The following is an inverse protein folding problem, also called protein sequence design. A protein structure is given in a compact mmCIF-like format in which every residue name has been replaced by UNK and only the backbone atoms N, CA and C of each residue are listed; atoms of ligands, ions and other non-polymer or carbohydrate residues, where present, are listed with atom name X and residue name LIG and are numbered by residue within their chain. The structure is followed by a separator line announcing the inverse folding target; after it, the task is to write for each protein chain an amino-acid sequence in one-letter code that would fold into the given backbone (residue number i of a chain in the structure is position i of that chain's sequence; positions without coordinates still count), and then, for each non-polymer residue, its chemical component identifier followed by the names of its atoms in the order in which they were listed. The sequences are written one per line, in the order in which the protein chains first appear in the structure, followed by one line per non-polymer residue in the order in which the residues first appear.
data_IF_814428405270
#
_entry.id   IF_814428405270
#
_cell.length_a   1.000
_cell.length_b   1.000
_cell.length_c   1.000
_cell.angle_alpha   90.00
_cell.angle_beta   90.00
_cell.angle_gamma   90.00
#
_symmetry.space_group_name_H-M   'P 1'
#
loop_
_entity.id
_entity.type
_entity.pdbx_description
1 polymer ?
#
# COMPACT_ATOMS: atom_id res chain seq x y z
N UNK A 1 4.63 8.54 -2.17
CA UNK A 1 4.58 8.71 -1.46
C UNK A 1 2.70 9.28 -1.81
N UNK A 2 2.44 9.20 -2.75
CA UNK A 2 0.96 9.24 -3.48
C UNK A 2 0.77 7.79 -3.64
N UNK A 3 1.37 6.82 -4.18
CA UNK A 3 1.34 5.11 -4.07
C UNK A 3 0.94 4.92 -2.56
N UNK A 4 1.60 5.02 -1.41
CA UNK A 4 1.22 5.07 0.15
C UNK A 4 -0.50 5.44 0.36
N UNK A 5 -0.31 7.07 0.21
CA UNK A 5 -1.84 7.49 0.77
C UNK A 5 -2.92 6.87 0.19
N UNK A 6 -2.66 6.65 -1.31
CA UNK A 6 -4.17 5.51 -2.16
C UNK A 6 -4.30 4.11 -1.72
N UNK A 7 -3.34 3.48 -1.01
CA UNK A 7 -2.91 2.07 -1.16
C UNK A 7 -3.21 1.27 0.12
N UNK A 8 -2.56 2.67 1.36
CA UNK A 8 -2.42 2.11 2.91
C UNK A 8 -1.25 1.47 2.78
N UNK A 9 -0.41 1.07 1.72
CA UNK A 9 0.52 -0.26 2.06
C UNK A 9 2.12 0.50 2.39
N UNK A 10 2.52 -0.86 2.60
CA UNK A 10 3.96 -0.54 3.82
C UNK A 10 4.85 0.09 2.84
N UNK A 11 6.24 0.75 3.40
CA UNK A 11 7.32 1.52 2.36
C UNK A 11 7.72 0.30 1.56
N UNK A 12 8.41 -0.63 2.31
CA UNK A 12 8.85 -2.20 1.65
C UNK A 12 7.93 -2.62 0.73
N UNK A 13 6.70 -2.94 1.04
CA UNK A 13 6.01 -3.49 -0.11
C UNK A 13 5.89 -2.45 -1.44
N UNK A 14 5.69 -1.65 -1.32
CA UNK A 14 5.43 -0.53 -2.43
C UNK A 14 7.08 -0.84 -3.06
N UNK A 15 7.97 -0.52 -2.21
CA UNK A 15 9.38 -0.86 -2.88
C UNK A 15 9.81 -2.06 -3.56
N UNK A 16 9.25 -3.29 -3.22
CA UNK A 16 9.79 -4.68 -3.53
C UNK A 16 8.59 -4.70 -4.69
N UNK A 17 7.27 -4.21 -4.70
CA UNK A 17 6.25 -4.58 -5.96
C UNK A 17 7.03 -4.74 -7.64
N UNK A 18 6.64 -5.69 -7.78
CA UNK A 18 6.93 -6.16 -8.84
C UNK A 18 6.21 -6.11 -10.06
N UNK A 19 6.61 -6.01 -11.06
CA UNK A 19 5.62 -5.60 -12.32
C UNK A 19 4.79 -7.07 -12.54
N UNK A 20 4.81 -8.10 -12.41
CA UNK A 20 4.27 -8.97 -12.40
C UNK A 20 2.75 -9.40 -11.30
N UNK A 21 3.59 -8.43 -10.41
CA UNK A 21 2.50 -8.49 -9.11
C UNK A 21 1.19 -7.41 -9.66
N UNK A 22 1.21 -6.70 -10.79
CA UNK A 22 0.52 -5.67 -11.19
C UNK A 22 -0.23 -5.98 -12.49
N UNK A 23 -1.52 -5.99 -11.83
CA UNK A 23 -2.21 -6.87 -13.23
C UNK A 23 -3.95 -6.55 -12.70
N UNK A 24 -4.92 -6.36 -13.30
CA UNK A 24 -6.18 -5.54 -13.77
C UNK A 24 -6.71 -4.95 -12.49
N UNK A 25 -6.00 -3.95 -12.93
CA UNK A 25 -6.12 -2.56 -11.77
C UNK A 25 -6.14 -2.97 -10.40
N UNK A 26 -4.74 -3.93 -9.80
CA UNK A 26 -4.82 -4.55 -8.52
C UNK A 26 -2.90 -4.49 -8.18
N UNK A 27 -2.98 -4.73 -7.08
CA UNK A 27 -1.68 -5.22 -6.79
C UNK A 27 -1.34 -6.32 -5.80
N UNK A 28 -0.85 -7.10 -6.36
CA UNK A 28 -0.59 -8.47 -5.40
C UNK A 28 0.57 -8.24 -4.57
N UNK A 29 0.16 -8.14 -2.91
CA UNK A 29 0.91 -8.09 -2.22
C UNK A 29 1.34 -9.19 -1.60
N UNK A 30 2.40 -10.08 -2.11
CA UNK A 30 2.85 -11.32 -1.61
C UNK A 30 3.93 -11.47 -0.64
N UNK A 31 5.04 -10.30 -0.59
CA UNK A 31 6.23 -10.13 0.22
C UNK A 31 5.91 -9.61 1.38
N UNK A 32 4.96 -10.00 1.78
CA UNK A 32 4.68 -9.47 3.53
C UNK A 32 5.46 -10.24 4.25
N UNK A 33 5.80 -9.73 5.82
CA UNK A 33 6.64 -10.86 6.73
C UNK A 33 5.92 -11.59 7.59
N UNK A 34 4.53 -11.95 6.93
CA UNK A 34 3.59 -13.14 7.33
C UNK A 34 2.77 -12.88 5.86
N UNK A 35 2.37 -14.28 6.26
CA UNK A 35 1.14 -14.99 4.86
C UNK A 35 0.02 -14.05 5.12
N UNK A 36 -0.38 -13.86 6.18
CA UNK A 36 -2.07 -12.41 6.47
C UNK A 36 -1.39 -11.26 6.19
N UNK A 37 -0.07 -10.82 5.75
CA UNK A 37 0.00 -9.58 5.01
C UNK A 37 -0.23 -10.06 3.35
N UNK A 38 -0.23 -11.34 2.93
CA UNK A 38 -0.58 -11.43 1.83
C UNK A 38 -2.07 -10.91 1.16
N UNK A 39 -2.21 -10.12 0.13
CA UNK A 39 -3.46 -9.72 0.08
C UNK A 39 -3.48 -8.89 -1.55
N UNK A 40 -4.90 -8.74 -2.06
CA UNK A 40 -4.96 -7.90 -3.55
C UNK A 40 -5.51 -6.64 -2.85
N UNK A 41 -4.73 -5.62 -3.18
CA UNK A 41 -5.27 -4.24 -3.01
C UNK A 41 -5.86 -4.04 -4.23
N UNK A 42 -6.65 -2.96 -4.82
CA UNK A 42 -7.46 -2.35 -5.82
C UNK A 42 -6.71 -0.98 -6.32
N UNK A 43 -6.56 -0.59 -7.17
CA UNK A 43 -5.52 0.74 -7.60
C UNK A 43 -6.46 1.66 -8.30
N UNK A 44 -6.41 2.34 -6.55
CA UNK A 44 -7.57 3.66 -6.93
C UNK A 44 -7.31 4.88 -7.91
N UNK A 45 -8.41 4.98 -8.63
CA UNK A 45 -8.53 6.12 -10.12
C UNK A 45 -7.81 6.76 -10.01
N UNK A 46 -7.41 7.80 -8.99
CA UNK A 46 -6.86 8.65 -8.80
C UNK A 46 -5.11 8.28 -9.32
N UNK A 47 -4.27 7.52 -9.05
CA UNK A 47 -3.23 6.69 -9.17
C UNK A 47 -3.05 6.20 -10.11
N UNK A 48 -4.18 5.61 -11.22
CA UNK A 48 -3.76 4.68 -12.55
C UNK A 48 -3.10 5.28 -13.52
N UNK A 49 -2.93 6.23 -13.48
CA UNK A 49 -1.61 7.26 -14.95
C UNK A 49 -0.43 6.91 -14.11
N UNK A 50 -0.55 7.30 -12.63
CA UNK A 50 0.78 7.37 -12.08
C UNK A 50 1.95 5.58 -12.50
N UNK A 51 0.58 4.57 -12.17
CA UNK A 51 0.95 3.15 -12.16
C UNK A 51 1.06 2.89 -13.24
N UNK A 52 0.54 3.14 -14.52
CA UNK A 52 0.45 2.79 -16.07
C UNK A 52 2.05 3.41 -16.54
N UNK A 53 2.28 4.56 -15.84
CA UNK A 53 3.59 5.21 -16.00
C UNK A 53 4.84 4.72 -15.56
N UNK A 54 4.75 4.24 -14.35
CA UNK A 54 5.69 3.86 -13.51
C UNK A 54 6.13 2.74 -14.06
N UNK A 55 4.99 1.37 -14.98
CA UNK A 55 4.96 0.50 -15.18
C UNK A 55 5.74 0.63 -16.66
N UNK A 56 5.32 1.31 -17.14
CA UNK A 56 6.09 1.35 -18.77
C UNK A 56 7.22 2.20 -18.96
N UNK A 57 8.00 2.53 -17.71
CA UNK A 57 9.20 3.08 -17.36
C UNK A 57 9.90 2.53 -16.38
N UNK A 58 9.86 1.13 -16.44
CA UNK A 58 10.46 0.59 -15.41
C UNK A 58 11.50 -0.09 -15.70
N UNK A 59 12.76 -0.69 -15.77
CA UNK A 59 14.18 -1.17 -16.36
C UNK A 59 14.19 -2.29 -15.37
N UNK A 60 14.03 -2.52 -14.16
CA UNK A 60 14.28 -3.22 -13.34
C UNK A 60 13.64 -4.66 -12.51
N UNK A 61 12.23 -4.57 -13.59
CA UNK A 61 11.28 -5.30 -13.21
C UNK A 61 10.43 -5.06 -12.05
N UNK A 62 10.77 -3.91 -11.41
CA UNK A 62 9.53 -3.53 -9.89
C UNK A 62 9.11 -2.14 -10.58
N UNK A 63 7.84 -2.12 -10.05
CA UNK A 63 7.09 -0.80 -9.57
C UNK A 63 7.62 0.58 -9.77
N UNK A 64 8.54 0.56 -8.52
CA UNK A 64 9.49 1.69 -8.18
C UNK A 64 11.02 0.96 -8.65
N UNK A 65 11.52 1.43 -10.13
CA UNK A 65 13.20 1.14 -10.07
C UNK A 65 14.20 1.99 -9.39
N UNK A 66 14.95 1.68 -9.87
CA UNK A 66 16.36 2.20 -9.86
C UNK A 66 16.71 2.19 -7.96
N UNK A 67 16.01 1.52 -7.07
CA UNK A 67 16.22 1.43 -6.03
C UNK A 67 17.11 0.00 -5.86
N UNK A 68 18.22 0.56 -4.53
CA UNK A 68 19.30 -0.66 -3.88
C UNK A 68 18.84 -1.44 -2.99
N UNK A 69 18.97 -2.69 -2.64
CA UNK A 69 18.93 -3.35 -1.78
C UNK A 69 20.24 -2.98 -0.62
N UNK A 70 19.18 -2.73 0.76
CA UNK A 70 20.18 -2.31 1.83
C UNK A 70 20.75 -3.86 2.19
N UNK A 71 21.75 -3.60 3.14
CA UNK A 71 22.49 -5.43 3.82
C UNK A 71 21.10 -6.24 4.63
N UNK A 72 20.39 -5.58 5.02
CA UNK A 72 19.30 -6.33 5.03
C UNK A 72 17.56 -7.09 4.28
N UNK A 73 18.31 -6.96 2.88
CA UNK A 73 17.36 -7.08 1.84
C UNK A 73 16.28 -6.55 1.56
N UNK A 74 16.38 -4.98 2.14
CA UNK A 74 15.29 -4.56 1.64
C UNK A 74 15.15 -3.33 1.08
N UNK A 75 13.90 -2.66 -0.24
CA UNK A 75 14.78 -1.46 -1.40
C UNK A 75 14.13 -0.09 -0.87
N UNK A 76 13.45 -0.05 0.22
CA UNK A 76 12.35 1.49 1.31
C UNK A 76 13.43 2.12 1.42
N UNK A 77 15.14 1.64 1.61
CA UNK A 77 15.69 2.98 2.39
C UNK A 77 16.16 4.75 1.62
N UNK A 78 16.29 4.25 0.75
CA UNK A 78 16.39 4.98 -0.30
C UNK A 78 15.15 6.53 -0.25
N UNK A 79 14.06 5.77 -0.30
CA UNK A 79 12.77 6.22 -0.18
C UNK A 79 12.17 7.18 0.93
N UNK A 80 12.97 6.15 2.20
CA UNK A 80 12.73 6.28 3.28
C UNK A 80 13.11 7.74 3.44
N UNK A 81 14.81 7.57 3.34
CA UNK A 81 15.51 8.82 3.25
C UNK A 81 15.02 10.32 2.63
N UNK A 82 14.46 9.81 1.38
CA UNK A 82 14.04 10.69 0.77
C UNK A 82 12.78 11.71 1.51
N UNK A 83 12.18 11.30 2.21
CA UNK A 83 10.86 11.25 2.61
C UNK A 83 11.18 12.08 4.02
N UNK A 84 12.12 11.69 4.82
CA UNK A 84 12.87 12.53 5.58
C UNK A 84 13.22 14.01 5.47
N UNK A 85 14.32 13.80 4.70
CA UNK A 85 14.44 14.83 4.10
C UNK A 85 13.25 16.12 3.68
N UNK A 86 12.19 15.46 2.71
CA UNK A 86 11.29 15.98 2.76
C UNK A 86 10.53 17.05 3.95
N UNK A 87 9.81 15.78 4.51
CA UNK A 87 9.28 16.52 5.88
C UNK A 87 10.22 17.60 6.51
N UNK A 88 11.12 17.20 6.94
CA UNK A 88 11.93 18.43 7.65
C UNK A 88 12.24 19.81 6.63
N UNK A 89 12.68 19.61 5.27
CA UNK A 89 12.12 20.71 4.70
C UNK A 89 11.10 21.56 4.48
N UNK A 90 9.44 20.52 4.96
CA UNK A 90 8.28 21.71 4.51
C UNK A 90 7.80 21.48 6.44
N UNK A 91 8.90 21.49 7.07
CA UNK A 91 8.89 22.17 8.35
C UNK A 91 8.03 20.73 9.44
N UNK A 92 8.16 19.84 9.01
CA UNK A 92 7.22 18.73 9.69
C UNK A 92 8.19 17.92 10.98
N UNK A 93 8.10 17.69 12.03
CA UNK A 93 8.75 16.90 13.18
C UNK A 93 8.60 15.48 13.28
N UNK A 94 9.25 15.21 13.95
CA UNK A 94 9.87 13.41 14.38
C UNK A 94 8.59 12.67 14.22
N UNK A 95 7.35 13.41 14.61
CA UNK A 95 6.22 12.13 14.63
C UNK A 95 5.65 12.01 13.53
N UNK A 96 5.95 12.76 12.19
CA UNK A 96 5.24 12.72 10.62
C UNK A 96 6.25 11.23 10.07
N UNK A 97 6.23 10.60 10.15
CA UNK A 97 6.78 9.00 9.73
C UNK A 97 6.09 8.28 8.15
N UNK A 98 6.94 7.98 7.81
CA UNK A 98 6.31 7.27 6.11
C UNK A 98 5.01 6.77 6.39
N UNK A 99 4.69 5.94 7.55
CA UNK A 99 3.77 5.08 8.02
C UNK A 99 2.53 6.29 8.29
N UNK A 100 2.89 7.40 8.35
CA UNK A 100 1.32 8.37 8.43
C UNK A 100 0.47 8.54 7.64
N UNK A 101 1.23 7.65 6.02
CA UNK A 101 0.53 7.93 4.98
C UNK A 101 -0.82 6.35 5.60
N UNK A 102 0.02 5.73 6.12
CA UNK A 102 -1.17 4.20 6.08
C UNK A 102 -2.04 4.28 7.03
N UNK A 103 -1.57 5.44 8.49
CA UNK A 103 -2.45 5.68 9.72
C UNK A 103 -3.91 6.56 8.80
N UNK A 104 -3.65 7.73 7.89
CA UNK A 104 -4.36 8.31 7.56
C UNK A 104 -5.25 7.07 6.25
N UNK A 105 -4.99 6.41 5.86
CA UNK A 105 -5.74 5.64 4.99
C UNK A 105 -6.48 4.74 5.77
N UNK A 106 -6.02 4.77 6.98
CA UNK A 106 -6.86 3.83 7.71
C UNK A 106 -8.41 4.61 8.37
N UNK A 107 -7.45 5.80 8.54
CA UNK A 107 -8.75 7.14 9.59
C UNK A 107 -9.77 7.01 8.15
N UNK A 108 -9.20 7.47 6.97
CA UNK A 108 -10.32 7.45 5.92
C UNK A 108 -11.78 6.27 5.95
N UNK A 109 -11.05 5.09 5.85
CA UNK A 109 -12.11 4.03 5.87
C UNK A 109 -12.68 4.10 7.20
N UNK A 110 -12.31 4.59 8.05
CA UNK A 110 -13.12 4.16 9.23
C UNK A 110 -13.80 5.40 9.44
N UNK A 111 -13.59 6.60 9.02
CA UNK A 111 -14.68 8.02 8.67
C UNK A 111 -15.56 7.81 7.77
N UNK A 112 -15.68 7.02 6.81
CA UNK A 112 -16.49 6.66 5.76
C UNK A 112 -17.10 5.30 6.07
N UNK A 113 -17.22 4.71 7.42
CA UNK A 113 -18.02 3.50 8.11
C UNK A 113 -17.49 2.37 7.05
N UNK A 114 -16.51 2.24 6.79
CA UNK A 114 -16.00 1.32 5.72
C UNK A 114 -15.82 -0.18 7.16
N UNK A 115 -16.50 -1.55 6.90
CA UNK A 115 -16.67 -2.68 7.84
C UNK A 115 -15.12 -2.91 8.29
N UNK A 116 -14.79 -3.11 9.41
CA UNK A 116 -13.60 -3.48 9.46
C UNK A 116 -12.52 -4.43 9.38
N UNK A 117 -13.32 -5.44 8.73
CA UNK A 117 -13.16 -7.24 7.82
C UNK A 117 -12.52 -6.82 6.61
N UNK A 118 -13.00 -5.59 5.77
CA UNK A 118 -13.01 -5.25 4.94
C UNK A 118 -11.67 -4.01 4.75
N UNK A 119 -11.60 -3.82 5.68
CA UNK A 119 -10.11 -2.51 6.40
C UNK A 119 -9.07 -2.96 6.45
N UNK A 120 -9.47 -4.11 7.07
CA UNK A 120 -8.41 -5.03 7.43
C UNK A 120 -7.70 -5.93 6.93
N UNK A 121 -8.59 -6.54 5.63
CA UNK A 121 -8.08 -6.92 4.23
C UNK A 121 -7.45 -6.25 3.15
N UNK A 122 -7.68 -5.09 3.12
CA UNK A 122 -7.08 -3.83 2.57
C UNK A 122 -5.88 -3.45 3.02
N UNK A 123 -5.68 -3.60 4.63
CA UNK A 123 -4.25 -3.22 5.37
C UNK A 123 -3.44 -4.94 5.31
N UNK A 124 -4.07 -5.83 5.06
CA UNK A 124 -3.16 -7.08 5.47
C UNK A 124 -2.86 -7.13 7.17
N UNK A 125 -4.26 -7.02 8.32
CA UNK A 125 -4.22 -6.90 9.45
C UNK A 125 -4.90 -8.47 9.74
N UNK A 126 -4.40 -8.67 10.32
CA UNK A 126 -5.20 -10.34 11.15
C UNK A 126 -6.34 -9.62 11.94
N UNK A 127 -7.70 -10.35 11.28
CA UNK A 127 -8.60 -9.71 12.68
C UNK A 127 -8.34 -10.87 13.46
N UNK A 128 -8.20 -10.58 15.17
CA UNK A 128 -8.63 -11.39 16.05
C UNK A 128 -9.76 -11.62 16.73
N UNK A 129 -9.71 -13.16 16.35
CA UNK A 129 -11.73 -13.79 16.80
C UNK A 129 -12.73 -14.23 15.90
N UNK A 130 -11.56 -13.66 14.30
CA UNK A 130 -13.09 -14.05 13.12
C UNK A 130 -12.67 -15.48 12.79
N UNK A 131 -13.43 -16.66 12.88
CA UNK A 131 -13.16 -17.44 12.13
C UNK A 131 -13.41 -17.53 10.60
N UNK A 132 -13.07 -16.28 9.74
CA UNK A 132 -13.68 -15.86 8.59
C UNK A 132 -12.10 -16.18 7.34
N UNK A 133 -10.78 -16.06 8.11
CA UNK A 133 -10.21 -16.27 7.48
C UNK A 133 -9.86 -17.55 6.62
N UNK A 134 -10.05 -18.85 6.87
CA UNK A 134 -9.59 -20.45 6.46
C UNK A 134 -11.12 -20.83 6.26
N UNK A 135 -12.18 -19.69 5.91
CA UNK A 135 -13.56 -20.29 5.59
C UNK A 135 -14.35 -19.94 4.60
N UNK A 136 -13.72 -18.23 4.40
CA UNK A 136 -14.32 -17.51 3.19
C UNK A 136 -13.60 -17.34 2.37
N UNK A 137 -14.53 -17.77 1.29
CA UNK A 137 -13.64 -17.24 -0.72
C UNK A 137 -13.15 -15.93 -0.66
N UNK A 138 -13.02 -15.46 0.61
CA UNK A 138 -12.44 -13.83 0.81
C UNK A 138 -13.78 -12.23 0.38
N UNK A 139 -13.24 -11.44 0.46
CA UNK A 139 -14.18 -10.55 -0.08
C UNK A 139 -13.67 -10.24 -1.60
N UNK A 140 -15.14 -10.31 -2.20
CA UNK A 140 -14.97 -9.94 -3.45
C UNK A 140 -14.12 -9.05 -3.52
N UNK A 141 -13.70 -8.37 -5.13
CA UNK A 141 -12.85 -7.34 -5.39
C UNK A 141 -13.65 -6.20 -5.45
N UNK A 142 -15.07 -6.83 -5.76
CA UNK A 142 -15.62 -5.21 -5.74
C UNK A 142 -15.99 -4.84 -4.71
N UNK A 143 -16.11 -5.20 -3.76
CA UNK A 143 -16.36 -4.74 -2.40
C UNK A 143 -14.95 -4.26 -1.91
N UNK A 144 -13.42 -4.36 -2.10
CA UNK A 144 -12.51 -4.06 -2.02
C UNK A 144 -12.21 -2.61 -2.83
N UNK A 145 -12.77 -2.72 -4.30
CA UNK A 145 -12.43 -1.64 -4.82
C UNK A 145 -13.72 -0.02 -4.71
N UNK A 146 -14.65 -0.51 -3.74
CA UNK A 146 -15.83 0.44 -3.30
C UNK A 146 -14.90 1.32 -2.08
N UNK A 147 -14.80 0.45 -1.66
CA UNK A 147 -13.94 0.55 0.28
C UNK A 147 -12.44 1.67 -0.48
N UNK A 148 -11.64 0.96 -1.44
CA UNK A 148 -11.02 2.11 -2.16
C UNK A 148 -10.80 3.23 -2.58
N UNK A 149 -12.05 3.75 -2.87
CA UNK A 149 -13.06 4.58 -3.45
C UNK A 149 -13.29 5.62 -2.95
N UNK A 150 -13.22 5.55 -1.55
CA UNK A 150 -13.57 6.67 -0.52
C UNK A 150 -11.95 7.48 -0.19
N UNK A 151 -11.37 7.01 -0.57
CA UNK A 151 -10.10 7.99 0.13
C UNK A 151 -9.43 8.61 -1.21
N UNK A 152 -9.88 10.27 -0.43
CA UNK A 152 -9.55 11.28 -1.05
C UNK A 152 -8.26 12.22 -0.27
N UNK A 153 -7.22 12.72 -0.97
CA UNK A 153 -6.16 13.38 0.28
C UNK A 153 -6.87 15.26 -0.60
N UNK A 154 -7.13 15.99 0.20
CA UNK A 154 -6.71 17.29 -0.24
C UNK A 154 -5.63 18.12 -0.05
#
# INVERSE_FOLDING_TARGET
MTLAAYTGCRIEELCSLKLNEVSDNTFEIVDAKSEAGWRTVPIHSHISQLVARLVATSKDGYLLSDLTFNKYGDRSNAIGKRFGRLKTGLGYGEFHVFHSFRKGFATQLENANIPLNVSARLMGHEVEGQTFGNYSEGLALRQLREAISVIGWR
#
